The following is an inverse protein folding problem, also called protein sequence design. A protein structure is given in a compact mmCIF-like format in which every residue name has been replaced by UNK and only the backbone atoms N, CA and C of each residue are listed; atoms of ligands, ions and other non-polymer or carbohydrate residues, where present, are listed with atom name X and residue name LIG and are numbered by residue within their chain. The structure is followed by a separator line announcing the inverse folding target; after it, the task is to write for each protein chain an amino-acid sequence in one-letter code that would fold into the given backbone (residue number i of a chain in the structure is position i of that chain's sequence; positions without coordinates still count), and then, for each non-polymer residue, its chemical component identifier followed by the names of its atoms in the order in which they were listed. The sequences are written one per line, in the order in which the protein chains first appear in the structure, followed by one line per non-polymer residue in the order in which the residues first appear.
data_IF_093060524703
#
_entry.id   IF_093060524703
#
_cell.length_a   1.000
_cell.length_b   1.000
_cell.length_c   1.000
_cell.angle_alpha   90.00
_cell.angle_beta   90.00
_cell.angle_gamma   90.00
#
_symmetry.space_group_name_H-M   'P 1'
#
loop_
_entity.id
_entity.type
_entity.pdbx_description
1 polymer ?
#
# COMPACT_ATOMS: atom_id res chain seq x y z
N UNK A 1 4.53 -12.38 -0.27
CA UNK A 1 2.98 -12.26 0.01
C UNK A 1 2.29 -13.19 0.63
N UNK A 2 2.22 -13.30 2.22
CA UNK A 2 1.77 -14.07 2.43
C UNK A 2 -0.13 -14.16 2.56
N UNK A 3 -0.53 -12.75 2.42
CA UNK A 3 -2.19 -12.84 2.73
C UNK A 3 -2.72 -12.45 1.19
N UNK A 4 -4.43 -12.44 1.02
CA UNK A 4 -4.68 -11.81 -0.10
C UNK A 4 -5.03 -10.36 0.14
N UNK A 5 -4.46 -9.38 -0.94
CA UNK A 5 -5.06 -8.50 -0.57
C UNK A 5 -6.27 -7.93 -1.23
N UNK A 6 -6.78 -8.47 -2.03
CA UNK A 6 -8.39 -8.20 -2.01
C UNK A 6 -9.38 -8.88 -1.20
N UNK A 7 -9.08 -10.18 -0.72
CA UNK A 7 -10.15 -10.29 0.38
C UNK A 7 -9.75 -9.47 1.87
N UNK A 8 -8.53 -9.12 2.23
CA UNK A 8 -8.20 -8.39 3.32
C UNK A 8 -8.59 -6.86 3.14
N UNK A 9 -9.09 -5.92 1.69
CA UNK A 9 -9.83 -5.06 1.49
C UNK A 9 -11.10 -5.22 1.51
N UNK A 10 -11.80 -6.14 1.65
CA UNK A 10 -13.05 -6.33 1.58
C UNK A 10 -13.59 -6.29 3.12
N UNK A 11 -12.56 -7.72 3.74
CA UNK A 11 -13.15 -7.67 4.97
C UNK A 11 -12.43 -6.12 6.13
N UNK A 12 -11.58 -5.32 5.52
CA UNK A 12 -11.32 -4.56 6.47
C UNK A 12 -12.16 -3.75 6.36
N UNK A 13 -12.81 -3.36 4.70
CA UNK A 13 -13.95 -2.42 4.64
C UNK A 13 -14.89 -2.83 5.81
N UNK A 14 -15.76 -3.51 5.72
CA UNK A 14 -16.55 -3.84 6.13
C UNK A 14 -16.17 -3.41 7.72
N UNK A 15 -15.17 -4.25 8.16
CA UNK A 15 -15.10 -3.54 9.80
C UNK A 15 -14.42 -1.82 9.97
N UNK A 16 -14.17 -1.24 8.96
CA UNK A 16 -13.92 0.33 8.63
C UNK A 16 -15.43 1.49 9.33
N UNK A 17 -16.53 0.33 9.01
CA UNK A 17 -18.14 1.23 9.29
C UNK A 17 -18.26 2.10 10.28
N UNK A 18 -17.80 1.46 11.41
CA UNK A 18 -17.87 2.21 12.67
C UNK A 18 -16.68 3.30 12.64
N UNK A 19 -15.80 3.33 11.44
CA UNK A 19 -15.29 4.58 12.38
C UNK A 19 -15.25 5.44 10.97
N UNK A 20 -15.81 5.13 9.51
CA UNK A 20 -16.45 6.34 9.07
C UNK A 20 -17.29 6.75 8.78
N UNK A 21 -18.71 6.19 9.76
CA UNK A 21 -19.94 7.20 10.13
C UNK A 21 -20.56 7.51 8.91
N UNK A 22 -21.08 8.57 8.75
CA UNK A 22 -21.73 8.83 7.90
C UNK A 22 -21.15 9.35 6.66
N UNK A 23 -19.82 8.92 6.31
CA UNK A 23 -19.31 8.55 4.78
C UNK A 23 -19.41 7.21 5.03
N UNK A 24 -19.71 6.54 5.58
CA UNK A 24 -20.12 5.13 4.62
C UNK A 24 -20.21 4.81 3.49
N UNK A 25 -21.54 5.59 3.57
CA UNK A 25 -22.48 5.00 2.13
C UNK A 25 -21.52 5.41 0.91
N UNK A 26 -20.67 6.42 0.83
CA UNK A 26 -20.11 6.91 0.04
C UNK A 26 -18.87 5.78 -0.09
N UNK A 27 -18.27 5.73 0.98
CA UNK A 27 -17.31 4.79 0.83
C UNK A 27 -17.62 3.11 0.43
N UNK A 28 -18.29 3.11 0.61
CA UNK A 28 -18.98 1.72 -0.12
C UNK A 28 -19.12 1.65 -1.93
N UNK A 29 -20.08 2.57 -2.00
CA UNK A 29 -20.53 3.01 -3.71
C UNK A 29 -19.20 3.26 -3.99
N UNK A 30 -18.33 3.79 -4.02
CA UNK A 30 -17.08 4.25 -4.71
C UNK A 30 -16.42 2.28 -4.22
N UNK A 31 -15.97 1.97 -3.41
CA UNK A 31 -15.78 0.14 -3.26
C UNK A 31 -16.29 -0.44 -4.19
N UNK A 32 -17.84 -0.43 -4.30
CA UNK A 32 -18.70 -1.11 -5.49
C UNK A 32 -17.93 -0.49 -7.14
N UNK A 33 -17.66 0.97 -7.31
CA UNK A 33 -17.64 1.22 -8.19
C UNK A 33 -15.92 1.14 -8.40
N UNK A 34 -15.15 0.85 -7.79
CA UNK A 34 -13.63 0.11 -7.72
C UNK A 34 -13.74 -1.28 -8.27
N UNK A 35 -14.30 -2.10 -7.55
CA UNK A 35 -13.87 -3.45 -8.00
C UNK A 35 -14.76 -4.12 -8.99
N UNK A 36 -16.04 -3.40 -9.57
CA UNK A 36 -17.03 -4.27 -10.37
C UNK A 36 -16.63 -3.38 -12.49
N UNK A 37 -15.20 -2.40 -11.68
CA UNK A 37 -14.91 -1.68 -13.26
C UNK A 37 -13.59 -1.93 -13.63
N UNK A 38 -12.84 -1.47 -14.77
CA UNK A 38 -11.39 -1.64 -15.38
C UNK A 38 -11.18 -0.06 -15.11
N UNK A 39 -9.94 -0.01 -15.53
CA UNK A 39 -9.21 1.66 -16.22
C UNK A 39 -9.49 2.75 -15.63
N UNK A 40 -9.83 3.88 -16.18
CA UNK A 40 -10.28 5.45 -16.28
C UNK A 40 -10.98 5.03 -14.71
N UNK A 41 -12.44 4.35 -14.67
CA UNK A 41 -13.31 4.52 -14.30
C UNK A 41 -13.12 4.14 -12.67
N UNK A 42 -12.09 2.55 -12.47
CA UNK A 42 -11.87 2.27 -11.08
C UNK A 42 -11.03 2.91 -10.71
N UNK A 43 -9.49 3.66 -11.47
CA UNK A 43 -8.93 4.65 -11.01
C UNK A 43 -9.43 6.26 -10.63
N UNK A 44 -10.86 6.45 -10.95
CA UNK A 44 -11.02 7.34 -10.19
C UNK A 44 -11.91 7.28 -8.90
N UNK A 45 -12.52 5.86 -8.70
CA UNK A 45 -13.18 5.60 -7.75
C UNK A 45 -11.69 5.51 -6.72
N UNK A 46 -11.13 4.48 -6.75
CA UNK A 46 -9.72 4.40 -6.03
C UNK A 46 -9.10 6.01 -5.51
N UNK A 47 -9.04 7.26 -6.65
CA UNK A 47 -8.78 7.96 -6.07
C UNK A 47 -9.77 9.15 -5.08
N UNK A 48 -10.60 8.68 -5.34
CA UNK A 48 -11.78 9.37 -4.34
C UNK A 48 -11.96 8.96 -2.97
N UNK A 49 -11.65 7.30 -3.00
CA UNK A 49 -11.36 6.21 -1.61
C UNK A 49 -10.61 7.24 -0.85
N UNK A 50 -9.33 7.27 -1.49
CA UNK A 50 -7.51 8.33 -0.60
C UNK A 50 -8.75 9.33 -0.16
N UNK A 51 -9.01 9.92 -0.85
CA UNK A 51 -9.36 11.25 -0.89
C UNK A 51 -10.35 11.34 0.63
N UNK A 52 -11.34 9.88 0.39
CA UNK A 52 -11.76 10.25 1.38
C UNK A 52 -11.09 9.91 3.16
N UNK A 53 -9.97 9.11 2.74
CA UNK A 53 -9.34 8.59 3.70
C UNK A 53 -8.60 9.59 4.50
N UNK A 54 -8.13 10.66 3.52
CA UNK A 54 -7.29 11.79 4.20
C UNK A 54 -8.30 12.81 4.68
N UNK A 55 -9.30 12.23 4.55
CA UNK A 55 -10.76 13.17 5.60
C UNK A 55 -10.72 12.31 7.22
N UNK A 56 -10.21 11.27 7.29
CA UNK A 56 -10.40 10.36 8.08
C UNK A 56 -9.47 9.76 8.79
N UNK A 57 -8.13 10.69 9.12
CA UNK A 57 -6.96 9.98 9.74
C UNK A 57 -6.75 9.59 10.58
N UNK A 58 -7.86 9.18 11.56
CA UNK A 58 -8.51 8.05 13.03
C UNK A 58 -8.96 6.82 12.52
N UNK A 59 -9.53 6.72 11.17
CA UNK A 59 -10.11 5.55 10.44
C UNK A 59 -9.49 4.55 10.22
N UNK A 60 -8.18 3.82 11.14
CA UNK A 60 -6.89 2.93 11.11
C UNK A 60 -7.56 1.76 10.11
N UNK A 61 -8.87 1.21 10.36
CA UNK A 61 -9.36 0.35 9.09
C UNK A 61 -9.44 0.59 7.78
N UNK A 62 -9.86 1.79 7.75
CA UNK A 62 -10.17 2.28 6.31
C UNK A 62 -8.36 2.74 5.60
N UNK A 63 -7.63 3.60 6.43
CA UNK A 63 -6.58 3.56 6.30
C UNK A 63 -5.64 2.41 5.52
N UNK A 64 -6.00 0.66 6.78
CA UNK A 64 -5.44 0.02 5.81
C UNK A 64 -5.92 -0.34 4.65
N UNK A 65 -7.01 -0.51 4.47
CA UNK A 65 -8.45 -0.71 3.09
C UNK A 65 -7.16 -0.35 2.19
N UNK A 66 -7.34 1.06 2.01
CA UNK A 66 -6.28 2.16 1.45
C UNK A 66 -5.39 1.78 0.33
N UNK A 67 -4.71 0.94 1.85
CA UNK A 67 -3.01 0.55 1.41
C UNK A 67 -3.35 -0.94 0.80
N UNK A 68 -4.61 -2.03 0.47
CA UNK A 68 -4.82 -3.14 -0.03
C UNK A 68 -5.33 -2.76 -1.04
N UNK A 69 -6.36 -1.70 -1.53
CA UNK A 69 -6.38 -1.08 -3.01
C UNK A 69 -5.21 -0.75 -3.66
N UNK A 70 -4.50 -0.25 -3.21
CA UNK A 70 -3.49 0.55 -3.78
C UNK A 70 -2.74 -0.82 -4.18
N UNK A 71 -2.33 -1.90 -3.46
CA UNK A 71 -2.05 -2.71 -4.13
C UNK A 71 -2.18 -3.83 -5.03
N UNK A 72 -3.80 -3.33 -5.15
CA UNK A 72 -4.46 -3.82 -6.07
C UNK A 72 -4.44 -3.07 -7.73
N UNK A 73 -4.24 -1.93 -7.26
CA UNK A 73 -4.02 -0.93 -8.20
C UNK A 73 -2.62 -1.18 -8.70
N UNK A 74 -1.47 -1.34 -8.36
CA UNK A 74 -0.10 -2.16 -8.87
C UNK A 74 -0.72 -3.29 -9.82
N UNK A 75 -1.01 -3.91 -9.32
CA UNK A 75 -1.92 -5.11 -10.24
C UNK A 75 -2.37 -4.94 -11.06
N UNK A 76 -3.22 -3.68 -11.20
CA UNK A 76 -3.26 -3.45 -12.66
C UNK A 76 -3.05 -2.61 -13.49
N UNK A 77 -2.22 -1.95 -12.88
CA UNK A 77 -1.15 -1.18 -13.31
C UNK A 77 0.14 -1.33 -12.82
N UNK A 78 0.57 -1.38 -13.55
CA UNK A 78 2.17 -1.76 -12.81
C UNK A 78 3.29 -0.40 -13.21
N UNK A 79 2.92 0.77 -12.65
CA UNK A 79 3.39 2.04 -13.31
C UNK A 79 3.93 2.26 -11.24
N UNK A 80 5.67 3.33 -11.63
CA UNK A 80 6.27 3.35 -10.22
C UNK A 80 5.00 4.86 -9.21
N UNK A 81 4.22 4.94 -10.25
CA UNK A 81 3.37 6.16 -8.99
C UNK A 81 2.18 5.50 -8.01
N UNK A 82 1.79 4.30 -8.06
CA UNK A 82 1.14 3.17 -6.73
C UNK A 82 2.20 2.97 -6.56
N UNK A 83 3.11 2.02 -6.85
CA UNK A 83 4.19 1.87 -5.40
C UNK A 83 4.73 2.61 -4.68
N UNK A 84 5.37 4.37 -5.28
CA UNK A 84 5.14 5.11 -4.42
C UNK A 84 4.37 5.93 -3.68
N UNK A 85 2.31 5.53 -4.20
CA UNK A 85 1.38 6.00 -3.37
C UNK A 85 1.28 5.62 -2.26
N UNK A 86 1.45 3.81 -2.76
CA UNK A 86 1.45 2.87 -1.40
C UNK A 86 2.75 2.76 -0.64
N UNK A 87 3.55 3.15 -1.12
CA UNK A 87 4.82 3.58 0.41
C UNK A 87 4.23 4.51 0.99
N UNK A 88 3.87 5.29 0.47
CA UNK A 88 3.96 6.77 1.58
C UNK A 88 3.12 6.01 2.48
N UNK A 89 1.98 5.60 2.11
CA UNK A 89 0.74 5.55 2.40
C UNK A 89 1.03 4.88 3.97
N UNK A 90 1.60 3.24 3.86
CA UNK A 90 2.27 2.48 4.23
C UNK A 90 3.46 2.54 5.56
N UNK A 91 4.41 3.62 5.12
CA UNK A 91 4.76 4.32 5.96
C UNK A 91 4.06 5.53 7.27
N UNK A 92 3.13 6.03 6.71
CA UNK A 92 2.36 7.00 7.19
C UNK A 92 1.65 6.26 8.48
N UNK A 93 1.15 5.32 8.13
CA UNK A 93 0.32 3.75 9.24
C UNK A 93 1.00 3.06 9.67
N UNK A 94 2.49 3.08 9.53
CA UNK A 94 3.28 2.35 10.51
C UNK A 94 3.64 2.88 11.17
N UNK A 95 3.84 4.62 11.02
CA UNK A 95 4.97 5.60 12.16
C UNK A 95 3.86 5.70 13.44
N UNK A 96 3.14 5.25 13.29
CA UNK A 96 2.19 5.52 14.74
C UNK A 96 1.19 4.42 15.09
N UNK A 97 1.76 2.84 15.80
CA UNK A 97 1.43 1.60 16.21
C UNK A 97 -0.41 2.00 17.09
N UNK A 98 0.05 2.66 17.48
CA UNK A 98 -1.28 3.09 18.92
C UNK A 98 -2.67 2.91 18.08
N UNK A 99 -3.12 2.25 18.91
CA UNK A 99 -4.94 2.19 18.74
C UNK A 99 -5.28 1.03 17.49
N UNK A 100 -4.05 0.80 16.53
CA UNK A 100 -4.19 -0.48 15.22
C UNK A 100 -4.20 -1.84 15.61
N UNK A 101 -4.95 -2.47 14.85
CA UNK A 101 -5.37 -3.88 14.53
C UNK A 101 -3.73 -4.54 14.64
N UNK A 102 -2.99 -5.34 15.27
CA UNK A 102 -1.37 -6.18 14.91
C UNK A 102 -1.47 -7.18 13.81
N UNK A 103 -3.20 -7.24 13.24
CA UNK A 103 -2.85 -7.51 11.81
C UNK A 103 -2.88 -7.25 10.39
N UNK A 104 -3.60 -5.88 10.73
CA UNK A 104 -3.49 -4.77 9.90
C UNK A 104 -1.42 -4.15 9.99
N UNK A 105 -0.75 -4.06 11.05
CA UNK A 105 0.48 -3.72 10.96
C UNK A 105 1.15 -4.58 10.18
N UNK A 106 0.81 -6.09 10.43
CA UNK A 106 1.74 -6.87 10.22
C UNK A 106 1.61 -6.95 8.36
N UNK A 107 0.28 -7.26 8.18
CA UNK A 107 -0.14 -6.64 6.32
C UNK A 107 0.63 -5.72 5.87
N UNK A 108 0.97 -4.36 6.43
CA UNK A 108 0.79 -3.36 5.69
C UNK A 108 2.45 -3.28 5.61
N UNK A 109 3.42 -4.45 6.52
CA UNK A 109 4.80 -4.25 6.85
C UNK A 109 4.99 -4.80 5.63
N UNK A 110 4.22 -5.97 5.35
CA UNK A 110 4.69 -6.80 4.34
C UNK A 110 4.18 -6.25 2.49
N UNK A 111 3.18 -5.39 3.00
CA UNK A 111 3.13 -4.49 1.58
C UNK A 111 3.99 -3.21 1.43
N UNK A 112 4.85 -2.79 2.95
CA UNK A 112 5.76 -1.84 2.24
C UNK A 112 7.02 -2.42 1.38
N UNK A 113 7.68 -3.15 2.26
CA UNK A 113 8.57 -3.96 1.49
C UNK A 113 8.39 -4.34 0.08
N UNK A 114 6.80 -4.74 -0.45
CA UNK A 114 6.62 -5.39 -1.84
C UNK A 114 6.36 -3.75 -2.44
N UNK A 115 6.03 -2.66 -1.91
CA UNK A 115 6.07 -1.22 -2.38
C UNK A 115 7.49 -0.78 -2.56
N UNK A 116 8.41 -1.08 -2.01
CA UNK A 116 9.71 -0.71 -2.24
C UNK A 116 10.39 -1.27 -3.05
N UNK A 117 10.37 -3.10 -2.86
CA UNK A 117 10.85 -3.64 -4.41
C UNK A 117 10.66 -3.17 -5.50
N UNK A 118 9.18 -3.17 -5.44
CA UNK A 118 8.73 -2.50 -7.17
C UNK A 118 9.40 -1.22 -7.50
N UNK A 119 9.86 -0.61 -6.20
CA UNK A 119 10.52 0.57 -7.20
C UNK A 119 12.38 0.45 -7.16
N UNK A 120 12.81 -0.65 -6.92
CA UNK A 120 14.00 -0.52 -6.79
C UNK A 120 14.58 -0.59 -5.47
N UNK A 121 13.61 -0.27 -4.12
CA UNK A 121 14.20 0.54 -3.40
C UNK A 121 14.97 -0.52 -2.62
N UNK A 122 15.02 -2.11 -2.50
CA UNK A 122 15.25 -3.17 -1.95
C UNK A 122 16.96 -3.65 -2.39
N UNK A 123 17.20 -2.82 -3.29
CA UNK A 123 19.00 -3.35 -3.89
C UNK A 123 20.08 -1.99 -2.77
N UNK A 124 19.81 -1.79 -1.87
CA UNK A 124 20.97 -1.26 -1.11
C UNK A 124 21.13 -2.23 0.04
N UNK A 125 22.01 -3.22 -0.79
CA UNK A 125 23.47 -3.56 0.35
C UNK A 125 23.97 -5.10 -0.32
N UNK A 126 24.07 -5.56 -1.55
CA UNK A 126 25.02 -6.25 -2.24
C UNK A 126 25.93 -5.72 -2.90
N UNK A 127 25.95 -4.47 -4.18
CA UNK A 127 26.36 -3.54 -5.05
C UNK A 127 27.67 -2.87 -5.26
N UNK A 128 28.16 -3.13 -3.60
CA UNK A 128 29.40 -2.04 -3.23
C UNK A 128 30.62 -3.03 -3.00
N UNK A 129 30.75 -4.36 -2.79
CA UNK A 129 31.57 -5.22 -2.08
C UNK A 129 32.38 -5.91 -3.55
N UNK A 130 31.52 -6.26 -4.92
CA UNK A 130 32.22 -6.70 -5.96
C UNK A 130 33.20 -5.88 -6.89
N UNK A 131 33.61 -4.65 -6.68
CA UNK A 131 34.27 -3.70 -7.31
C UNK A 131 35.68 -3.22 -7.25
N UNK A 132 35.83 -4.05 -5.85
CA UNK A 132 36.92 -3.70 -4.94
C UNK A 132 37.79 -4.63 -4.96
N UNK A 133 37.92 -5.98 -5.50
CA UNK A 133 38.64 -7.11 -5.90
C UNK A 133 39.91 -7.12 -7.09
N UNK A 134 39.57 -6.07 -7.90
CA UNK A 134 40.36 -5.83 -9.26
C UNK A 134 41.38 -4.75 -9.29
N UNK A 135 41.87 -4.63 -8.16
CA UNK A 135 43.29 -3.83 -8.14
C UNK A 135 44.56 -5.57 -8.14
N UNK A 136 45.03 -5.04 -8.85
CA UNK A 136 46.84 -6.09 -9.08
C UNK A 136 47.33 -5.28 -8.53
N UNK A 137 47.85 -5.98 -7.44
CA UNK A 137 49.17 -5.48 -6.92
C UNK A 137 50.44 -6.28 -8.02
N UNK A 138 50.51 -5.52 -8.85
CA UNK A 138 51.74 -5.82 -9.69
C UNK A 138 52.98 -5.00 -9.06
N UNK A 139 53.75 -5.77 -8.30
CA UNK A 139 55.33 -5.46 -7.81
C UNK A 139 55.88 -5.69 -9.47
N UNK A 140 56.99 -4.82 -9.68
CA UNK A 140 58.61 -4.95 -9.60
C UNK A 140 58.93 -3.57 -9.77
#
# INVERSE_FOLDING_TARGET
MQFDAALAAQETLQEAQAELGADWDEATELEETFSSNAGTTAREAYEQLLALAARHPKAHRFQAFCIYITWQQVTEETIARHFQTGMTLAQDYLASPEGKDSRHLAHVAELLDSFRAGLGLDEEDDIVVEFRKDTPKGGD
#
